data_IF_276520620266
#
_entry.id   IF_276520620266
#
_cell.length_a   1.000
_cell.length_b   1.000
_cell.length_c   1.000
_cell.angle_alpha   90.00
_cell.angle_beta   90.00
_cell.angle_gamma   90.00
#
_symmetry.space_group_name_H-M   'P 1'
#
loop_
_entity.id
_entity.type
_entity.pdbx_description
1 polymer ?
#
# COMPACT_ATOMS: atom_id res chain seq x y z
N UNK A 1 -8.38 0.47 -9.29
CA UNK A 1 -7.39 -0.28 -8.17
C UNK A 1 -5.93 0.38 -8.40
N UNK A 2 -5.40 0.60 -7.14
CA UNK A 2 -4.12 1.17 -6.97
C UNK A 2 -3.58 -0.02 -6.15
N UNK A 3 -1.89 0.19 -7.13
CA UNK A 3 -0.79 -0.70 -6.69
C UNK A 3 -0.09 0.16 -5.70
N UNK A 4 0.55 -0.67 -4.79
CA UNK A 4 1.34 0.46 -3.73
C UNK A 4 2.61 -0.89 -3.55
N UNK A 5 3.77 0.22 -3.56
CA UNK A 5 5.10 -0.81 -3.55
C UNK A 5 5.69 0.03 -1.71
N UNK A 6 6.17 -1.25 -1.52
CA UNK A 6 6.86 -1.61 -0.10
C UNK A 6 8.26 -1.67 -1.02
N UNK A 7 8.96 -0.38 -0.13
CA UNK A 7 10.19 -0.07 -0.35
C UNK A 7 10.90 1.16 -0.22
N UNK A 8 12.16 1.09 -0.03
CA UNK A 8 12.94 2.14 0.61
C UNK A 8 14.37 2.19 -0.59
N UNK A 9 14.45 1.18 -1.16
CA UNK A 9 15.57 1.28 -2.41
C UNK A 9 15.19 2.07 -3.30
N UNK A 10 16.19 2.95 -3.51
CA UNK A 10 15.42 4.22 -4.70
C UNK A 10 15.74 3.04 -5.86
N UNK A 11 16.47 2.30 -6.24
CA UNK A 11 16.58 1.46 -7.52
C UNK A 11 15.12 0.77 -7.81
N UNK A 12 14.63 0.38 -7.45
CA UNK A 12 13.32 -0.57 -7.15
C UNK A 12 12.11 0.68 -7.02
N UNK A 13 12.16 1.32 -6.52
CA UNK A 13 11.38 2.77 -6.75
C UNK A 13 11.33 3.70 -7.69
N UNK A 14 12.12 3.87 -8.51
CA UNK A 14 12.58 4.44 -9.85
C UNK A 14 11.95 3.56 -10.55
N UNK A 15 12.78 2.22 -10.83
CA UNK A 15 12.24 1.19 -11.86
C UNK A 15 10.84 1.25 -11.82
N UNK A 16 9.91 0.69 -10.41
CA UNK A 16 8.49 0.40 -11.03
C UNK A 16 7.98 1.46 -11.34
N UNK A 17 8.08 2.51 -10.51
CA UNK A 17 7.14 4.29 -11.29
C UNK A 17 7.74 4.39 -12.64
N UNK A 18 8.71 3.54 -13.30
CA UNK A 18 8.57 3.49 -14.65
C UNK A 18 7.76 3.22 -15.63
N UNK A 19 7.19 2.05 -14.75
CA UNK A 19 6.10 1.06 -15.06
C UNK A 19 5.13 1.74 -15.56
N UNK A 20 4.65 3.10 -14.65
CA UNK A 20 3.21 3.51 -14.76
C UNK A 20 1.89 3.35 -13.84
N UNK A 21 2.42 2.25 -13.00
CA UNK A 21 1.08 1.51 -12.34
C UNK A 21 1.35 1.88 -10.89
N UNK A 22 2.20 2.60 -10.42
CA UNK A 22 2.01 2.87 -8.89
C UNK A 22 1.39 3.86 -8.53
N UNK A 23 0.77 3.75 -7.49
CA UNK A 23 -0.33 4.62 -6.65
C UNK A 23 0.33 5.48 -5.47
N UNK A 24 0.98 4.02 -5.01
CA UNK A 24 1.74 4.64 -3.63
C UNK A 24 3.17 4.10 -3.41
N UNK A 25 3.67 4.78 -1.87
CA UNK A 25 4.79 4.35 -2.07
C UNK A 25 4.65 4.10 -0.53
N UNK A 26 5.16 2.81 -0.07
CA UNK A 26 5.11 2.38 2.15
C UNK A 26 6.53 2.25 2.20
N UNK A 27 6.56 3.21 3.27
CA UNK A 27 7.85 3.20 3.53
C UNK A 27 8.12 2.31 4.81
N UNK A 28 8.46 1.20 4.87
CA UNK A 28 8.86 -0.01 5.82
C UNK A 28 10.19 0.85 7.00
N UNK A 29 9.37 1.23 8.19
CA UNK A 29 10.04 1.92 9.67
C UNK A 29 11.49 1.24 9.41
N UNK A 30 11.14 -0.51 9.68
CA UNK A 30 12.45 -1.80 9.97
C UNK A 30 13.17 -1.19 9.01
N UNK A 31 13.15 -1.22 7.92
CA UNK A 31 14.17 -1.05 6.52
C UNK A 31 14.98 0.20 6.77
N UNK A 32 14.17 1.39 6.96
CA UNK A 32 14.53 3.22 6.88
C UNK A 32 15.19 2.93 8.29
N UNK A 33 14.97 2.56 9.38
CA UNK A 33 16.06 2.01 10.35
C UNK A 33 17.29 1.58 9.99
N UNK A 34 17.40 0.61 9.44
CA UNK A 34 18.16 -0.53 8.87
C UNK A 34 19.53 -0.02 8.36
N UNK A 35 19.00 1.48 7.37
CA UNK A 35 19.24 2.44 6.48
C UNK A 35 20.29 3.48 7.00
N UNK A 36 19.74 4.26 7.99
CA UNK A 36 19.92 5.11 9.05
C UNK A 36 19.59 5.87 8.27
N UNK A 37 18.18 6.00 7.05
CA UNK A 37 17.61 7.08 6.50
C UNK A 37 16.41 7.14 7.13
N UNK A 38 15.74 8.97 6.84
CA UNK A 38 14.55 9.45 7.04
C UNK A 38 13.83 9.73 5.74
N UNK A 39 12.33 9.52 6.37
CA UNK A 39 11.73 9.67 5.29
C UNK A 39 11.35 10.48 4.54
N UNK A 40 12.40 11.77 5.16
CA UNK A 40 12.22 13.36 4.62
C UNK A 40 13.93 13.09 3.09
N UNK A 41 14.60 12.58 3.74
CA UNK A 41 15.62 12.47 2.62
C UNK A 41 15.40 11.85 1.49
N UNK A 42 14.81 10.30 1.77
CA UNK A 42 14.11 9.56 0.86
C UNK A 42 13.35 10.05 -0.29
N UNK A 43 12.57 10.60 0.59
CA UNK A 43 11.27 11.56 -0.38
C UNK A 43 11.93 12.50 -1.17
N UNK A 44 12.41 13.79 -0.82
CA UNK A 44 13.60 14.45 -1.42
C UNK A 44 14.52 13.67 -2.63
N UNK A 45 14.94 12.73 -2.52
CA UNK A 45 15.63 11.90 -3.14
C UNK A 45 14.75 11.19 -4.90
N UNK A 46 13.68 11.23 -4.38
CA UNK A 46 12.65 10.54 -5.21
C UNK A 46 11.25 11.36 -5.93
N UNK A 47 10.95 12.27 -5.37
CA UNK A 47 9.99 13.23 -5.33
C UNK A 47 9.96 13.86 -7.01
N UNK A 48 11.08 13.53 -7.67
CA UNK A 48 11.29 13.76 -8.86
C UNK A 48 10.62 12.88 -9.98
N UNK A 49 10.54 11.86 -9.55
CA UNK A 49 10.60 10.23 -10.36
C UNK A 49 9.59 9.67 -9.96
N UNK A 50 9.07 10.01 -8.50
CA UNK A 50 7.24 9.17 -8.49
C UNK A 50 6.51 10.35 -8.18
N UNK A 51 5.29 10.68 -8.65
CA UNK A 51 4.34 11.61 -8.09
C UNK A 51 3.11 10.61 -7.72
N UNK A 52 2.96 10.34 -6.46
CA UNK A 52 1.86 9.87 -5.97
C UNK A 52 2.01 10.21 -4.31
N UNK A 53 1.23 9.00 -3.98
CA UNK A 53 1.33 8.96 -2.39
C UNK A 53 2.67 8.48 -1.58
N UNK A 54 2.65 9.30 -0.38
CA UNK A 54 3.78 8.79 0.35
C UNK A 54 3.34 8.18 1.44
N UNK A 55 3.16 7.51 1.91
CA UNK A 55 2.70 6.28 3.33
C UNK A 55 4.04 6.39 4.34
N UNK A 56 3.90 6.91 5.44
CA UNK A 56 5.22 7.06 6.67
C UNK A 56 4.00 6.95 7.63
N UNK A 57 4.97 5.68 8.28
CA UNK A 57 4.63 5.34 9.76
C UNK A 57 4.88 5.70 11.02
N UNK A 58 4.30 6.16 11.80
CA UNK A 58 4.49 6.59 13.48
C UNK A 58 5.47 5.80 13.93
N UNK A 59 6.56 6.23 14.65
CA UNK A 59 6.75 5.08 15.73
C UNK A 59 6.42 5.95 17.09
N UNK A 60 5.13 6.25 17.20
CA UNK A 60 4.49 6.52 18.81
C UNK A 60 3.20 5.92 18.58
N UNK A 61 3.24 5.55 20.28
CA UNK A 61 1.79 5.05 19.93
C UNK A 61 0.31 5.82 20.80
N UNK A 62 0.80 7.11 21.96
CA UNK A 62 0.13 7.97 22.24
C UNK A 62 -0.60 9.05 21.07
N UNK A 63 -1.80 9.12 21.13
CA UNK A 63 -2.51 10.45 19.73
C UNK A 63 -1.59 11.58 19.65
N UNK A 64 -1.12 12.22 21.11
CA UNK A 64 -0.70 13.53 20.59
C UNK A 64 0.55 13.56 20.09
N UNK A 65 1.91 12.11 20.53
CA UNK A 65 3.06 12.22 20.13
C UNK A 65 2.81 12.10 18.79
N UNK A 66 2.37 11.10 17.99
CA UNK A 66 1.60 10.45 16.91
C UNK A 66 1.61 12.06 16.09
N UNK A 67 0.42 12.86 16.69
CA UNK A 67 0.53 14.43 15.82
C UNK A 67 1.26 15.46 16.05
N UNK A 68 2.22 15.46 17.02
CA UNK A 68 3.41 15.87 16.81
C UNK A 68 4.58 15.45 15.88
N UNK A 69 4.58 14.18 15.63
CA UNK A 69 5.92 13.64 14.70
C UNK A 69 5.36 13.70 13.65
N UNK A 70 4.01 14.03 13.42
CA UNK A 70 3.90 13.57 12.11
C UNK A 70 2.85 14.93 10.88
N UNK A 71 2.51 16.03 11.83
CA UNK A 71 1.85 17.09 11.16
C UNK A 71 2.89 17.61 10.51
N UNK A 72 4.59 17.82 10.99
CA UNK A 72 4.91 18.77 10.26
C UNK A 72 5.63 18.01 8.97
N UNK A 73 5.19 17.04 8.76
CA UNK A 73 6.04 15.73 7.91
C UNK A 73 4.87 15.33 6.51
N UNK A 74 3.46 16.21 7.16
CA UNK A 74 2.68 16.10 6.46
C UNK A 74 2.46 17.42 5.55
N UNK A 75 2.85 18.64 5.83
CA UNK A 75 3.29 19.76 5.50
C UNK A 75 4.45 19.97 4.20
N UNK A 76 5.99 19.04 4.78
CA UNK A 76 7.03 18.95 3.91
C UNK A 76 6.54 18.26 2.90
N UNK A 77 6.07 16.47 2.99
CA UNK A 77 5.74 15.95 1.82
C UNK A 77 4.17 15.90 1.20
N UNK A 78 4.35 16.29 0.21
CA UNK A 78 2.88 16.41 -0.59
C UNK A 78 2.21 15.23 -0.60
N UNK A 79 1.04 14.96 -0.24
CA UNK A 79 0.13 14.06 -0.76
C UNK A 79 0.86 12.35 0.44
N UNK A 80 1.25 13.31 1.58
CA UNK A 80 1.72 12.43 3.25
C UNK A 80 0.18 11.44 3.01
N UNK A 81 0.83 9.63 3.33
CA UNK A 81 -0.95 9.39 4.10
C UNK A 81 0.00 8.93 5.04
N UNK A 82 -0.67 9.19 6.74
CA UNK A 82 -0.21 8.77 7.42
C UNK A 82 -0.78 7.13 8.21
N UNK A 83 0.38 6.36 8.54
CA UNK A 83 0.23 4.90 8.56
C UNK A 83 0.21 5.06 9.71
N UNK A 84 -0.83 4.32 10.97
CA UNK A 84 -1.08 4.37 12.31
C UNK A 84 -1.65 2.56 12.52
N UNK A 85 -0.74 2.10 13.80
CA UNK A 85 -1.69 0.61 14.10
C UNK A 85 -2.85 0.70 14.43
N UNK A 86 -3.73 0.36 14.36
CA UNK A 86 -5.11 0.04 14.57
C UNK A 86 -4.95 -0.05 16.52
N UNK A 87 -4.96 0.96 17.14
CA UNK A 87 -5.03 0.81 18.84
C UNK A 87 -6.47 2.30 19.30
N UNK A 88 -7.06 2.57 20.26
CA UNK A 88 -7.70 3.71 20.85
C UNK A 88 -6.78 4.76 20.42
N UNK A 89 -5.56 4.74 21.12
CA UNK A 89 -4.97 6.02 20.25
C UNK A 89 -4.86 6.49 19.06
N UNK A 90 -4.37 5.33 17.70
CA UNK A 90 -4.43 5.61 16.82
C UNK A 90 -5.56 5.70 16.34
N UNK A 91 -6.77 5.21 17.07
CA UNK A 91 -7.99 6.10 16.36
C UNK A 91 -8.48 7.60 16.34
N UNK A 92 -8.03 7.68 17.75
CA UNK A 92 -8.03 9.38 18.22
C UNK A 92 -7.49 10.22 17.09
N UNK A 93 -6.25 9.33 17.06
CA UNK A 93 -4.73 10.14 16.30
C UNK A 93 -5.85 10.36 14.39
N UNK A 94 -6.43 9.40 14.19
CA UNK A 94 -6.87 9.39 12.87
C UNK A 94 -8.30 10.25 12.58
N UNK A 95 -9.08 10.11 13.48
CA UNK A 95 -10.00 11.33 13.44
C UNK A 95 -9.20 12.99 13.55
N UNK A 96 -8.24 13.48 14.59
CA UNK A 96 -7.45 14.42 14.46
C UNK A 96 -7.25 14.83 12.78
N UNK A 97 -6.72 14.10 12.07
CA UNK A 97 -5.90 13.90 10.86
C UNK A 97 -7.12 13.93 9.88
N UNK A 98 -8.37 12.90 9.72
CA UNK A 98 -9.49 13.58 9.36
C UNK A 98 -10.05 14.82 9.11
N UNK A 99 -10.01 15.50 10.64
CA UNK A 99 -10.79 16.66 10.73
C UNK A 99 -9.77 17.66 9.81
N UNK A 100 -8.72 17.05 9.83
CA UNK A 100 -7.32 18.29 8.80
C UNK A 100 -7.23 18.05 7.58
N UNK A 101 -7.70 17.06 7.12
CA UNK A 101 -8.05 17.05 6.02
C UNK A 101 -6.57 15.73 5.01
N UNK A 102 -5.89 15.24 6.38
CA UNK A 102 -4.34 14.60 6.46
C UNK A 102 -4.84 12.96 5.81
N UNK A 103 -4.80 12.21 4.92
CA UNK A 103 -5.42 11.47 4.86
C UNK A 103 -4.37 10.06 5.78
N UNK A 104 -4.85 9.08 5.70
CA UNK A 104 -4.83 8.03 7.08
C UNK A 104 -5.05 6.72 6.51
N UNK A 105 -3.78 5.72 6.71
CA UNK A 105 -3.88 3.90 6.88
C UNK A 105 -3.63 3.40 8.12
N UNK A 106 -4.93 2.86 8.45
CA UNK A 106 -5.02 2.30 9.61
C UNK A 106 -4.52 0.74 9.15
N UNK A 107 -3.52 0.23 9.78
CA UNK A 107 -2.88 -1.03 9.71
C UNK A 107 -2.80 -2.02 10.90
N UNK A 108 -2.19 -3.13 10.49
CA UNK A 108 -2.61 -4.11 11.69
C UNK A 108 -4.06 -4.38 12.24
N UNK A 109 -5.04 -4.57 10.81
CA UNK A 109 -6.09 -4.74 11.40
C UNK A 109 -6.36 -6.34 10.89
N UNK A 110 -7.14 -7.15 11.86
CA UNK A 110 -7.02 -8.21 12.11
C UNK A 110 -8.83 -8.99 12.51
N UNK A 111 -9.85 -7.92 12.21
CA UNK A 111 -11.04 -8.61 12.47
C UNK A 111 -12.35 -7.13 11.84
N UNK A 112 -13.73 -7.49 11.61
CA UNK A 112 -14.54 -6.84 11.22
C UNK A 112 -14.66 -5.62 11.50
N UNK A 113 -14.69 -5.87 13.54
CA UNK A 113 -14.81 -4.64 14.10
C UNK A 113 -14.15 -4.08 14.87
N UNK A 114 -12.65 -4.22 13.89
CA UNK A 114 -11.72 -3.21 14.27
C UNK A 114 -11.58 -2.38 12.90
N UNK A 115 -12.20 -2.88 11.77
CA UNK A 115 -12.46 -1.87 10.34
C UNK A 115 -13.67 -1.09 10.52
N UNK A 116 -14.45 -1.48 11.25
CA UNK A 116 -15.52 -0.99 11.49
C UNK A 116 -15.13 0.46 12.33
N UNK A 117 -14.11 0.32 13.21
CA UNK A 117 -13.62 1.34 13.84
C UNK A 117 -12.85 2.23 12.95
N UNK A 118 -11.77 1.61 12.24
CA UNK A 118 -11.19 2.95 11.79
C UNK A 118 -11.90 3.24 10.67
N UNK A 119 -12.47 2.72 9.96
CA UNK A 119 -13.10 3.66 9.05
C UNK A 119 -14.15 4.27 9.84
N UNK A 120 -14.98 4.22 10.98
CA UNK A 120 -15.97 5.18 11.96
C UNK A 120 -14.88 6.46 12.41
N UNK A 121 -13.81 6.19 12.60
CA UNK A 121 -12.54 7.41 13.12
C UNK A 121 -12.51 7.70 11.91
N UNK A 122 -12.88 7.74 10.95
CA UNK A 122 -12.63 8.59 9.29
C UNK A 122 -11.35 8.26 8.61
N UNK A 123 -11.08 7.06 8.90
CA UNK A 123 -9.52 6.67 8.20
C UNK A 123 -9.70 6.09 6.46
N UNK A 124 -9.06 7.02 5.83
CA UNK A 124 -8.93 6.75 4.14
C UNK A 124 -8.92 5.16 3.62
N UNK A 125 -7.94 4.85 4.33
CA UNK A 125 -7.83 3.65 4.29
C UNK A 125 -7.75 2.36 5.65
N UNK A 126 -8.22 1.22 5.11
CA UNK A 126 -8.25 0.25 6.32
C UNK A 126 -7.06 -1.30 5.80
N UNK A 127 -6.19 -1.42 6.38
CA UNK A 127 -4.82 -2.22 5.63
C UNK A 127 -5.47 -4.02 6.61
N UNK A 128 -5.73 -5.07 5.38
CA UNK A 128 -5.88 -6.45 6.35
C UNK A 128 -4.49 -6.78 5.48
N UNK A 129 -4.11 -7.56 7.04
CA UNK A 129 -2.74 -8.12 6.42
C UNK A 129 -2.82 -10.15 5.89
N UNK A 130 -2.90 -10.18 5.06
CA UNK A 130 -3.31 -11.46 4.62
C UNK A 130 -1.75 -12.07 4.66
N UNK A 131 -0.57 -12.59 4.57
CA UNK A 131 0.60 -12.96 4.83
C UNK A 131 0.59 -13.48 6.30
N UNK A 132 0.27 -12.08 7.03
CA UNK A 132 0.05 -12.55 8.57
C UNK A 132 -0.65 -13.23 9.42
N UNK A 133 -2.04 -13.67 8.54
CA UNK A 133 -2.95 -14.27 8.79
C UNK A 133 -2.76 -15.47 8.53
N UNK A 134 -2.22 -15.48 7.33
CA UNK A 134 -2.12 -17.17 6.58
C UNK A 134 -1.08 -17.79 7.35
N UNK A 135 -0.27 -17.10 7.92
CA UNK A 135 1.13 -17.53 9.09
C UNK A 135 0.69 -18.58 9.94
N UNK A 136 -0.35 -17.51 10.22
CA UNK A 136 -1.22 -18.64 11.76
C UNK A 136 -2.41 -19.40 11.23
N UNK A 137 -2.56 -19.71 9.88
CA UNK A 137 -3.84 -20.67 9.31
C UNK A 137 -4.97 -20.19 9.34
N UNK A 138 -4.93 -18.72 9.48
CA UNK A 138 -6.27 -18.08 9.01
C UNK A 138 -6.61 -17.28 7.45
N UNK A 139 -7.47 -17.61 7.32
CA UNK A 139 -8.09 -17.25 5.41
C UNK A 139 -8.55 -15.31 5.66
N UNK A 140 -7.08 -14.67 5.17
CA UNK A 140 -6.96 -13.51 5.46
C UNK A 140 -7.98 -12.68 4.17
N UNK A 141 -8.02 -13.37 2.75
CA UNK A 141 -8.96 -12.84 2.10
C UNK A 141 -10.03 -13.18 2.25
N UNK A 142 -10.54 -14.09 2.23
CA UNK A 142 -12.15 -14.39 3.13
C UNK A 142 -12.60 -13.24 4.34
N UNK A 143 -11.77 -12.75 5.37
CA UNK A 143 -11.74 -11.96 5.96
C UNK A 143 -12.20 -10.19 5.49
N UNK A 144 -11.08 -9.57 4.38
CA UNK A 144 -10.90 -8.98 3.63
C UNK A 144 -12.04 -8.82 2.68
N UNK A 145 -12.66 -9.93 2.50
CA UNK A 145 -13.91 -9.91 1.39
C UNK A 145 -15.39 -9.60 2.15
N UNK A 146 -14.96 -10.15 3.50
CA UNK A 146 -16.48 -9.72 4.63
C UNK A 146 -16.06 -8.15 4.70
N UNK A 147 -15.08 -7.53 4.97
CA UNK A 147 -14.88 -6.08 5.30
C UNK A 147 -15.18 -5.16 4.31
N UNK A 148 -14.80 -5.35 2.78
CA UNK A 148 -15.87 -4.82 2.21
C UNK A 148 -16.87 -5.08 1.83
N UNK A 149 -17.23 -6.12 1.89
CA UNK A 149 -19.21 -6.37 1.43
C UNK A 149 -19.76 -4.70 3.01
N UNK A 150 -18.75 -5.58 4.50
CA UNK A 150 -19.30 -4.74 4.63
C UNK A 150 -19.88 -3.30 4.99
N UNK A 151 -18.42 -2.41 4.58
CA UNK A 151 -18.10 -1.24 3.74
C UNK A 151 -19.27 -0.43 2.71
N UNK A 152 -19.47 -1.84 2.09
CA UNK A 152 -20.27 -1.48 0.83
C UNK A 152 -21.61 -1.15 1.56
N UNK A 153 -22.02 -2.34 2.07
CA UNK A 153 -23.75 -2.40 2.94
C UNK A 153 -23.70 -0.37 3.71
N UNK A 154 -22.74 -0.41 4.56
CA UNK A 154 -22.90 0.71 5.43
C UNK A 154 -22.62 1.52 4.60
N UNK A 155 -22.53 1.91 3.06
CA UNK A 155 -21.46 3.21 2.59
C UNK A 155 -20.59 4.12 3.08
N UNK A 156 -19.61 2.52 3.41
CA UNK A 156 -18.19 3.40 3.90
C UNK A 156 -17.80 4.37 3.08
N UNK A 157 -16.53 5.37 3.79
CA UNK A 157 -15.64 5.80 2.49
C UNK A 157 -14.98 5.26 2.09
N UNK A 158 -14.04 4.81 3.69
CA UNK A 158 -13.05 3.90 3.57
C UNK A 158 -12.92 2.73 2.92
N UNK A 159 -11.70 2.35 2.61
CA UNK A 159 -10.63 1.96 1.21
C UNK A 159 -10.19 0.63 2.17
N UNK A 160 -10.65 -0.20 1.50
CA UNK A 160 -9.91 -1.75 2.09
C UNK A 160 -8.38 -2.04 1.37
N UNK A 161 -7.42 -1.80 2.05
CA UNK A 161 -6.51 -2.22 1.38
C UNK A 161 -5.86 -3.82 1.51
N UNK A 162 -5.23 -4.21 0.67
CA UNK A 162 -4.58 -5.49 1.01
C UNK A 162 -3.24 -5.19 1.66
N UNK A 163 -2.42 -5.60 2.27
CA UNK A 163 -1.23 -5.88 2.71
C UNK A 163 -1.06 -7.18 3.17
N UNK A 164 0.79 -7.29 3.23
CA UNK A 164 1.59 -8.33 3.56
C UNK A 164 1.09 -9.31 2.64
N UNK A 165 1.29 -8.25 1.28
CA UNK A 165 0.55 -9.94 -0.13
C UNK A 165 1.90 -10.08 -0.51
N UNK A 166 2.29 -11.75 -0.32
CA UNK A 166 3.44 -12.67 -0.32
C UNK A 166 3.28 -13.01 -2.12
N UNK A 167 2.09 -13.26 -2.73
CA UNK A 167 2.70 -13.47 -4.38
C UNK A 167 1.81 -12.92 -4.99
N UNK A 168 1.81 -13.07 -6.32
CA UNK A 168 0.78 -12.67 -7.26
C UNK A 168 -0.65 -12.87 -7.07
N UNK A 169 -0.70 -14.47 -6.49
CA UNK A 169 -1.84 -14.97 -6.30
C UNK A 169 -2.88 -14.32 -5.12
N UNK A 170 -2.17 -13.57 -4.73
CA UNK A 170 -2.77 -12.81 -3.46
C UNK A 170 -2.81 -11.54 -3.96
N UNK A 171 -2.80 -11.13 -4.37
CA UNK A 171 -3.17 -9.56 -5.02
C UNK A 171 -4.57 -9.95 -6.18
N UNK A 172 -4.40 -11.13 -6.78
CA UNK A 172 -5.70 -11.32 -7.72
C UNK A 172 -6.52 -11.56 -6.86
N UNK A 173 -6.68 -12.49 -5.63
CA UNK A 173 -7.43 -12.79 -4.58
C UNK A 173 -8.37 -11.63 -4.03
N UNK A 174 -7.13 -10.86 -3.19
CA UNK A 174 -7.99 -9.35 -2.73
C UNK A 174 -8.59 -8.68 -3.66
N UNK A 175 -7.82 -8.79 -4.86
CA UNK A 175 -8.69 -7.74 -6.13
C UNK A 175 -10.12 -8.35 -6.04
N UNK A 176 -10.13 -9.60 -6.16
CA UNK A 176 -11.38 -10.22 -6.68
C UNK A 176 -12.48 -9.90 -5.43
N UNK A 177 -11.98 -10.16 -3.96
CA UNK A 177 -12.64 -10.34 -2.76
C UNK A 177 -12.51 -8.68 -2.67
N UNK A 178 -12.73 -7.20 -3.35
CA UNK A 178 -12.64 -6.18 -3.44
C UNK A 178 -12.15 -5.25 -2.79
N UNK A 179 -10.85 -5.78 -2.62
CA UNK A 179 -9.19 -4.80 -2.33
C UNK A 179 -9.59 -3.46 -3.53
N UNK A 180 -9.21 -2.42 -2.70
CA UNK A 180 -9.40 -1.34 -3.62
C UNK A 180 -7.82 -0.81 -3.98
N UNK A 181 -6.85 -1.21 -2.97
CA UNK A 181 -5.48 -0.42 -3.07
C UNK A 181 -4.65 -2.38 -2.61
N UNK A 182 -3.39 -2.36 -3.31
CA UNK A 182 -2.83 -3.95 -2.87
C UNK A 182 -1.16 -3.34 -2.70
N UNK A 183 -0.65 -3.34 -1.24
CA UNK A 183 0.45 -3.06 -1.11
C UNK A 183 1.55 -4.55 -1.61
N UNK A 184 2.56 -4.37 -2.34
CA UNK A 184 3.27 -5.73 -2.24
C UNK A 184 4.71 -5.15 -2.39
N UNK A 185 5.66 -5.91 -2.45
CA UNK A 185 7.11 -5.72 -2.81
C UNK A 185 7.37 -5.53 -3.94
N UNK A 186 8.03 -5.22 -4.91
CA UNK A 186 9.16 -4.96 -5.89
C UNK A 186 8.93 -6.33 -6.65
N UNK A 187 9.24 -7.37 -6.26
CA UNK A 187 9.26 -8.62 -6.55
C UNK A 187 8.20 -9.18 -7.14
N UNK A 188 7.11 -8.78 -6.18
CA UNK A 188 5.38 -9.65 -6.44
C UNK A 188 4.91 -8.31 -7.77
N UNK A 189 4.97 -7.25 -7.79
CA UNK A 189 4.83 -6.43 -9.05
C UNK A 189 5.34 -7.27 -10.43
N UNK A 190 6.85 -7.48 -9.99
CA UNK A 190 7.70 -8.37 -11.40
C UNK A 190 6.92 -9.75 -12.00
N UNK A 191 6.75 -10.38 -10.77
CA UNK A 191 5.36 -11.28 -11.22
C UNK A 191 4.69 -11.21 -11.50
N UNK A 192 4.04 -10.55 -11.35
CA UNK A 192 2.74 -10.39 -12.05
C UNK A 192 2.88 -9.39 -13.65
N UNK A 193 3.51 -9.00 -14.17
CA UNK A 193 3.75 -8.89 -14.98
C UNK A 193 4.24 -9.95 -16.58
N UNK A 194 4.54 -11.30 -15.51
CA UNK A 194 5.57 -12.23 -16.39
C UNK A 194 4.54 -13.34 -16.38
N UNK A 195 4.48 -13.76 -18.03
CA UNK A 195 3.73 -14.85 -18.14
C UNK A 195 4.58 -16.04 -18.96
N UNK A 196 4.51 -17.30 -19.02
CA UNK A 196 5.50 -18.04 -19.88
C UNK A 196 5.08 -17.72 -21.47
N UNK A 197 3.63 -17.84 -21.47
CA UNK A 197 3.08 -17.99 -22.74
C UNK A 197 3.60 -16.55 -23.31
N UNK A 198 3.43 -15.53 -22.43
CA UNK A 198 3.88 -14.46 -23.06
C UNK A 198 5.24 -13.76 -23.55
N UNK A 199 6.00 -14.83 -22.95
CA UNK A 199 7.42 -14.38 -22.99
C UNK A 199 7.62 -15.13 -24.54
N UNK A 200 7.25 -16.37 -24.48
CA UNK A 200 7.07 -17.71 -25.93
C UNK A 200 6.89 -16.95 -26.86
N UNK A 201 5.40 -15.65 -26.70
CA UNK A 201 5.08 -15.39 -27.62
C UNK A 201 5.81 -14.16 -28.45
N UNK A 202 6.37 -13.57 -27.73
CA UNK A 202 6.89 -12.38 -28.06
C UNK A 202 8.05 -12.63 -28.65
N UNK A 203 9.09 -13.78 -28.18
CA UNK A 203 9.76 -14.23 -29.08
C UNK A 203 9.90 -15.06 -30.43
N UNK A 204 8.62 -15.37 -30.69
CA UNK A 204 8.37 -16.19 -31.50
C UNK A 204 8.24 -14.81 -32.90
N UNK A 205 7.35 -14.15 -32.26
CA UNK A 205 6.80 -13.11 -32.85
C UNK A 205 7.92 -11.66 -33.43
N UNK A 206 9.06 -11.51 -32.80
CA UNK A 206 10.42 -11.20 -32.98
C UNK A 206 10.82 -11.89 -34.09
N UNK A 207 10.62 -13.32 -33.81
CA UNK A 207 11.91 -14.21 -35.12
C UNK A 207 10.64 -14.43 -36.16
N UNK A 208 9.31 -14.08 -36.86
CA UNK A 208 8.60 -13.98 -37.57
C UNK A 208 8.78 -12.44 -38.37
N UNK A 209 8.98 -11.55 -37.45
CA UNK A 209 8.79 -10.21 -37.93
C UNK A 209 9.96 -9.68 -38.35
N UNK A 210 11.36 -10.32 -38.21
CA UNK A 210 12.71 -9.92 -38.36
C UNK A 210 12.41 -10.44 -39.92
N UNK A 211 11.92 -10.80 -40.70
CA UNK A 211 11.48 -11.78 -42.19
C UNK A 211 10.59 -10.59 -42.73
N UNK A 212 10.29 -9.41 -42.10
CA UNK A 212 9.08 -8.49 -42.60
C UNK A 212 10.11 -7.44 -42.81
N UNK A 213 10.20 -6.46 -44.34
CA UNK A 213 10.87 -5.06 -44.41
C UNK A 213 9.94 -4.25 -43.30
N UNK A 214 9.91 -3.39 -42.86
CA UNK A 214 9.09 -2.51 -41.93
C UNK A 214 9.25 -0.99 -42.44
N UNK A 215 10.30 -1.07 -44.19
CA UNK A 215 10.51 -0.04 -44.65
C UNK A 215 10.19 -0.64 -46.15
#
# INVERSE_FOLDING_TARGET
MEFWLDSVNEWEVRTAASWGVLSALSLNPVKLQQMGMRATDLWQSLSGQFVGKWVVSTTHLDAESILEEMLPLSEQIPQLLVKLPMSLEGLKAVERFCQLGVETEVTLVYSEAQALLAARAGATYVSVLLGRMEDIGMDGVRLLGSITELFQKQQLHARVLASSVRHPRHVIHAVAAGAKAVLCSFEVLQKMAYHPLTEGEIERFLIEWSTVSKI
#
